data_IF_984704409596
#
_entry.id   IF_984704409596
#
_cell.length_a   1.000
_cell.length_b   1.000
_cell.length_c   1.000
_cell.angle_alpha   90.00
_cell.angle_beta   90.00
_cell.angle_gamma   90.00
#
_symmetry.space_group_name_H-M   'P 1'
#
loop_
_entity.id
_entity.type
_entity.pdbx_description
1 polymer ?
#
# COMPACT_ATOMS: atom_id res chain seq x y z
N UNK A 1 -7.30 17.81 -18.61
CA UNK A 1 -6.52 17.35 -17.05
C UNK A 1 -5.74 18.72 -16.35
N UNK A 2 -6.13 18.96 -15.49
CA UNK A 2 -5.38 20.12 -14.68
C UNK A 2 -3.91 20.60 -14.45
N UNK A 3 -3.09 19.13 -14.74
CA UNK A 3 -1.98 19.43 -14.35
C UNK A 3 -0.93 19.15 -15.80
N UNK A 4 -1.26 19.51 -16.70
CA UNK A 4 -0.75 19.19 -18.09
C UNK A 4 0.45 19.58 -18.05
N UNK A 5 1.17 20.85 -17.57
CA UNK A 5 2.23 21.51 -17.50
C UNK A 5 3.44 21.01 -16.62
N UNK A 6 2.78 20.32 -15.26
CA UNK A 6 3.11 19.67 -14.19
C UNK A 6 3.65 18.72 -14.81
N UNK A 7 2.85 17.52 -15.50
CA UNK A 7 3.18 16.27 -15.90
C UNK A 7 4.67 16.58 -17.06
N UNK A 8 4.31 17.09 -17.93
CA UNK A 8 5.85 17.55 -18.79
C UNK A 8 6.95 17.64 -18.06
N UNK A 9 6.84 18.54 -16.93
CA UNK A 9 8.10 19.24 -16.50
C UNK A 9 8.86 18.41 -15.47
N UNK A 10 8.21 17.29 -14.83
CA UNK A 10 8.83 16.65 -14.21
C UNK A 10 8.29 14.87 -14.23
N UNK A 11 7.56 14.45 -15.46
CA UNK A 11 7.20 13.07 -16.23
C UNK A 11 8.49 12.73 -16.39
N UNK A 12 9.85 12.70 -16.52
CA UNK A 12 10.65 11.67 -16.26
C UNK A 12 11.32 11.35 -14.99
N UNK A 13 11.20 11.89 -13.99
CA UNK A 13 10.92 12.04 -12.87
C UNK A 13 9.90 10.74 -12.02
N UNK A 14 8.84 11.32 -12.35
CA UNK A 14 7.74 10.66 -11.91
C UNK A 14 7.52 8.97 -12.69
N UNK A 15 7.99 9.16 -14.17
CA UNK A 15 7.43 8.47 -15.00
C UNK A 15 7.53 6.75 -14.42
N UNK A 16 8.90 6.70 -14.26
CA UNK A 16 9.98 5.42 -14.15
C UNK A 16 9.06 4.45 -12.48
N UNK A 17 9.21 5.58 -11.60
CA UNK A 17 8.52 5.54 -10.23
C UNK A 17 7.16 4.40 -10.61
N UNK A 18 6.32 5.49 -11.35
CA UNK A 18 5.27 4.75 -11.16
C UNK A 18 4.74 3.81 -12.04
N UNK A 19 5.32 3.83 -12.94
CA UNK A 19 5.89 2.21 -13.98
C UNK A 19 5.85 1.24 -13.46
N UNK A 20 7.11 1.24 -12.15
CA UNK A 20 7.20 0.32 -11.70
C UNK A 20 6.29 -0.15 -10.47
N UNK A 21 5.64 1.02 -9.90
CA UNK A 21 4.33 0.51 -9.05
C UNK A 21 2.89 0.16 -9.80
N UNK A 22 2.97 0.56 -10.63
CA UNK A 22 2.00 -0.12 -11.67
C UNK A 22 2.07 -1.68 -12.49
N UNK A 23 3.37 -1.98 -12.62
CA UNK A 23 4.01 -3.23 -13.18
C UNK A 23 4.14 -4.10 -11.97
N UNK A 24 4.82 -3.80 -11.34
CA UNK A 24 5.47 -4.98 -10.27
C UNK A 24 4.35 -4.66 -9.27
N UNK A 25 3.80 -3.76 -8.41
CA UNK A 25 3.40 -3.87 -7.00
C UNK A 25 2.09 -4.32 -7.30
N UNK A 26 1.18 -3.12 -7.92
CA UNK A 26 -0.25 -3.69 -8.44
C UNK A 26 -0.78 -5.01 -8.91
N UNK A 27 0.57 -5.15 -10.14
CA UNK A 27 -0.11 -6.55 -10.68
C UNK A 27 0.32 -7.84 -9.95
N UNK A 28 1.71 -8.05 -8.82
CA UNK A 28 1.58 -8.71 -8.01
C UNK A 28 0.26 -8.92 -6.64
N UNK A 29 -0.23 -7.51 -6.64
CA UNK A 29 -1.20 -7.67 -5.55
C UNK A 29 -2.29 -7.86 -6.12
N UNK A 30 -2.99 -7.89 -7.39
CA UNK A 30 -4.31 -8.37 -7.92
C UNK A 30 -4.01 -9.73 -8.35
N UNK A 31 -2.97 -10.02 -8.92
CA UNK A 31 -2.57 -11.36 -8.90
C UNK A 31 -3.04 -12.53 -7.84
N UNK A 32 -1.97 -12.01 -7.13
CA UNK A 32 -1.52 -13.06 -5.35
C UNK A 32 -3.08 -12.79 -4.52
N UNK A 33 -3.97 -11.71 -4.45
CA UNK A 33 -5.19 -11.63 -4.11
C UNK A 33 -6.36 -12.51 -4.85
N UNK A 34 -6.41 -12.17 -5.87
CA UNK A 34 -7.12 -13.72 -7.06
C UNK A 34 -6.89 -14.87 -6.71
N UNK A 35 -5.35 -15.11 -6.31
CA UNK A 35 -5.21 -16.70 -6.05
C UNK A 35 -5.55 -16.43 -4.24
N UNK A 36 -5.08 -15.83 -3.44
CA UNK A 36 -5.48 -16.18 -1.56
C UNK A 36 -7.21 -16.02 -1.64
N UNK A 37 -7.73 -15.38 -2.49
CA UNK A 37 -10.01 -15.21 -2.62
C UNK A 37 -10.01 -16.75 -2.95
N UNK A 38 -9.44 -17.21 -4.22
CA UNK A 38 -10.14 -18.06 -4.91
C UNK A 38 -9.47 -19.39 -4.40
N UNK A 39 -8.30 -19.78 -3.96
CA UNK A 39 -7.26 -20.48 -3.75
C UNK A 39 -7.38 -21.57 -2.34
N UNK A 40 -8.66 -21.28 -1.47
CA UNK A 40 -8.90 -21.56 -0.12
C UNK A 40 -8.45 -23.19 -0.25
N UNK A 41 -9.48 -24.24 -1.42
CA UNK A 41 -9.56 -25.81 -1.27
C UNK A 41 -8.57 -26.22 -2.06
N UNK A 42 -7.73 -25.49 -2.99
CA UNK A 42 -6.36 -25.83 -4.29
C UNK A 42 -5.03 -26.12 -3.74
N UNK A 43 -4.99 -25.15 -2.23
CA UNK A 43 -3.75 -25.21 -1.65
C UNK A 43 -3.31 -25.48 -0.47
N UNK A 44 -2.32 -26.14 -0.10
CA UNK A 44 -1.93 -26.31 1.40
C UNK A 44 -1.72 -24.81 2.10
N UNK A 45 -2.35 -25.04 3.61
CA UNK A 45 -2.58 -23.63 4.32
C UNK A 45 -1.68 -22.62 4.42
N UNK A 46 -0.62 -23.50 4.47
CA UNK A 46 0.78 -22.64 4.44
C UNK A 46 1.07 -21.53 3.06
N UNK A 47 0.86 -21.76 2.20
CA UNK A 47 0.81 -21.54 0.35
C UNK A 47 0.34 -20.52 0.65
N UNK A 48 -1.33 -20.87 0.74
CA UNK A 48 -2.09 -19.50 0.96
C UNK A 48 -2.30 -18.62 1.77
N UNK A 49 -1.41 -18.90 3.31
CA UNK A 49 -1.01 -17.81 4.26
C UNK A 49 0.33 -16.84 3.15
N UNK A 50 1.15 -17.67 2.60
CA UNK A 50 2.10 -16.42 1.57
C UNK A 50 1.53 -15.93 0.97
N UNK A 51 0.36 -16.19 -0.14
CA UNK A 51 -0.26 -15.79 -0.73
C UNK A 51 -0.96 -13.93 -0.17
N UNK A 52 -1.17 -13.97 1.06
CA UNK A 52 -1.90 -12.99 1.59
C UNK A 52 -0.14 -11.59 2.38
N UNK A 53 0.18 -12.49 2.22
CA UNK A 53 1.77 -11.95 2.95
C UNK A 53 2.12 -11.49 1.54
N UNK A 54 2.49 -11.61 0.37
CA UNK A 54 3.25 -11.37 -0.70
C UNK A 54 2.37 -9.79 -0.95
N UNK A 55 0.82 -10.32 -1.04
CA UNK A 55 -0.32 -9.16 -1.28
C UNK A 55 0.37 -7.99 0.00
N UNK A 56 0.38 -7.72 1.08
CA UNK A 56 1.03 -7.35 2.41
C UNK A 56 1.65 -6.36 1.90
N UNK A 57 3.30 -7.44 1.41
CA UNK A 57 4.28 -6.53 0.85
C UNK A 57 4.84 -5.62 -0.39
N UNK A 58 3.21 -6.01 -1.03
CA UNK A 58 3.56 -5.38 -2.26
C UNK A 58 2.50 -4.07 -2.34
N UNK A 59 1.56 -3.83 -0.99
CA UNK A 59 0.62 -2.70 -0.98
C UNK A 59 1.65 -1.87 -0.27
N UNK A 60 2.57 -2.75 0.93
CA UNK A 60 3.88 -1.37 1.18
C UNK A 60 4.62 -1.03 0.26
N UNK A 61 5.05 -2.24 -0.89
CA UNK A 61 5.89 -1.25 -1.88
C UNK A 61 5.05 -0.49 -2.75
N UNK A 62 4.14 -0.47 -2.79
CA UNK A 62 3.22 0.48 -3.61
C UNK A 62 3.31 1.75 -3.08
N UNK A 63 2.80 1.54 -1.43
CA UNK A 63 2.77 2.65 -0.80
C UNK A 63 4.67 3.65 -1.12
N UNK A 64 5.54 2.61 -0.60
CA UNK A 64 6.83 3.16 -0.84
C UNK A 64 6.99 4.23 -2.42
N UNK A 65 6.23 3.54 -3.40
CA UNK A 65 7.18 4.40 -4.56
C UNK A 65 6.20 5.36 -4.64
N UNK A 66 4.40 5.33 -4.42
CA UNK A 66 3.95 6.91 -4.23
C UNK A 66 4.38 7.92 -3.55
N UNK A 67 5.14 7.28 -2.11
CA UNK A 67 5.56 8.24 -1.36
C UNK A 67 7.11 8.66 -1.47
N UNK A 68 7.74 8.09 -2.23
CA UNK A 68 8.86 8.46 -3.15
C UNK A 68 8.58 9.77 -4.00
N UNK A 69 7.56 9.55 -4.66
CA UNK A 69 7.16 10.82 -5.87
C UNK A 69 6.51 11.90 -5.14
N UNK A 70 5.64 12.14 -3.77
CA UNK A 70 5.44 12.58 -3.02
C UNK A 70 6.48 13.52 -2.25
N UNK A 71 7.28 12.67 -1.80
CA UNK A 71 8.37 13.02 -1.12
C UNK A 71 9.68 14.09 -1.94
N UNK A 72 9.46 13.73 -3.10
CA UNK A 72 10.59 14.55 -4.45
C UNK A 72 9.71 15.69 -4.51
N UNK A 73 8.47 16.09 -4.47
CA UNK A 73 7.59 16.97 -4.75
C UNK A 73 7.97 18.38 -2.93
N UNK A 74 8.13 17.38 -2.15
CA UNK A 74 8.47 18.33 -0.94
C UNK A 74 9.93 18.56 -0.82
N UNK A 75 10.69 17.60 -1.43
CA UNK A 75 12.23 17.89 -1.20
C UNK A 75 12.96 17.14 -2.17
N UNK A 76 13.06 18.13 -3.31
CA UNK A 76 13.48 17.63 -4.61
C UNK A 76 15.08 17.63 -4.74
N UNK A 77 15.70 16.57 -4.84
CA UNK A 77 16.36 16.13 -5.21
C UNK A 77 17.05 15.00 -6.17
N UNK A 78 18.07 14.94 -6.90
CA UNK A 78 18.65 13.94 -7.63
C UNK A 78 18.27 14.64 -9.22
N UNK A 79 17.61 15.65 -9.46
CA UNK A 79 17.00 16.16 -10.77
C UNK A 79 18.19 17.16 -10.82
N UNK A 80 18.28 17.57 -12.30
CA UNK A 80 18.70 18.62 -13.13
C UNK A 80 17.65 19.04 -14.15
N UNK A 81 17.79 20.69 -13.69
CA UNK A 81 16.83 21.41 -14.98
C UNK A 81 17.71 21.26 -16.28
N UNK A 82 17.09 20.78 -17.46
CA UNK A 82 17.59 20.77 -18.85
C UNK A 82 17.19 22.30 -19.36
N UNK A 83 17.88 22.91 -19.86
CA UNK A 83 17.71 24.47 -20.12
C UNK A 83 17.17 24.29 -21.59
N UNK A 84 17.79 23.63 -22.19
CA UNK A 84 16.85 22.96 -23.75
C UNK A 84 15.57 22.64 -23.91
N UNK A 85 15.04 22.12 -23.63
CA UNK A 85 13.25 21.62 -23.17
C UNK A 85 12.95 22.25 -21.74
N UNK A 86 13.44 22.96 -20.27
CA UNK A 86 12.91 23.41 -19.87
C UNK A 86 12.32 22.63 -18.66
N UNK A 87 12.78 21.37 -18.92
CA UNK A 87 12.25 20.49 -18.10
C UNK A 87 13.80 19.88 -16.87
N UNK A 88 12.53 18.96 -15.89
CA UNK A 88 13.25 18.38 -14.78
C UNK A 88 13.63 16.96 -15.28
N UNK A 89 14.80 16.81 -15.68
CA UNK A 89 15.43 15.26 -15.80
C UNK A 89 16.38 14.76 -14.30
N UNK A 90 15.61 13.47 -14.39
CA UNK A 90 16.60 12.90 -13.22
C UNK A 90 17.64 12.49 -13.39
N UNK A 91 18.91 13.02 -12.80
CA UNK A 91 19.95 12.73 -12.47
C UNK A 91 20.52 11.52 -12.21
N UNK A 92 19.84 11.23 -10.92
CA UNK A 92 20.14 10.72 -9.55
C UNK A 92 19.22 9.62 -9.15
N UNK A 93 18.85 8.50 -9.70
CA UNK A 93 17.72 7.66 -9.14
C UNK A 93 17.71 7.10 -7.54
N UNK A 94 19.04 6.38 -7.34
CA UNK A 94 18.62 6.26 -5.84
C UNK A 94 18.59 6.80 -5.23
N UNK A 95 18.92 8.46 -5.59
CA UNK A 95 18.97 10.26 -4.93
C UNK A 95 17.39 10.11 -4.26
N UNK A 96 16.41 9.78 -4.86
CA UNK A 96 14.88 9.33 -4.92
C UNK A 96 14.91 8.56 -3.38
N UNK A 97 15.41 7.60 -3.29
CA UNK A 97 14.72 6.32 -2.05
C UNK A 97 15.87 6.75 -1.31
N UNK A 98 16.85 7.27 -0.95
CA UNK A 98 17.43 8.34 0.51
C UNK A 98 16.90 9.56 0.74
N UNK A 99 16.11 9.99 -0.13
CA UNK A 99 15.29 11.12 0.68
C UNK A 99 14.81 10.76 1.55
N UNK A 100 15.49 12.40 2.48
CA UNK A 100 14.88 11.97 4.27
C UNK A 100 13.79 12.28 4.26
N UNK A 101 13.10 12.82 3.63
CA UNK A 101 11.43 12.82 3.84
C UNK A 101 10.75 11.58 3.15
N UNK A 102 11.17 10.83 2.50
CA UNK A 102 10.60 9.44 2.08
C UNK A 102 10.39 8.99 3.31
N UNK A 103 11.68 8.61 4.23
CA UNK A 103 12.07 8.30 5.67
C UNK A 103 11.02 8.17 6.83
N UNK A 104 10.62 9.33 6.36
CA UNK A 104 9.70 10.29 7.27
C UNK A 104 8.45 10.00 7.36
N UNK A 105 7.77 10.26 5.71
CA UNK A 105 6.74 9.91 5.74
C UNK A 105 6.17 8.19 5.47
N UNK A 106 7.25 7.46 5.08
CA UNK A 106 6.58 5.77 4.37
C UNK A 106 6.13 5.50 6.09
N UNK A 107 7.05 5.64 7.38
CA UNK A 107 6.38 4.59 8.48
C UNK A 107 5.66 5.20 9.03
N UNK A 108 5.21 6.30 8.46
CA UNK A 108 4.26 7.38 9.07
C UNK A 108 3.04 6.88 8.73
N UNK A 109 2.60 6.85 7.18
CA UNK A 109 1.50 6.02 6.04
C UNK A 109 1.38 4.62 6.72
N UNK A 110 2.58 3.94 7.00
CA UNK A 110 2.32 2.51 7.35
C UNK A 110 1.53 2.29 8.46
N UNK A 111 2.45 3.16 9.53
CA UNK A 111 1.18 2.93 10.66
C UNK A 111 -0.07 3.44 10.34
N UNK A 112 -0.43 4.44 10.23
CA UNK A 112 -1.24 5.31 10.06
C UNK A 112 -2.62 4.00 8.81
N UNK A 113 -2.05 3.84 8.18
CA UNK A 113 -2.83 2.54 7.50
C UNK A 113 -3.48 1.34 8.24
N UNK A 114 -1.94 0.83 9.07
CA UNK A 114 -2.32 -0.71 9.87
C UNK A 114 -3.06 0.24 11.10
N UNK A 115 -3.23 1.34 11.03
CA UNK A 115 -4.61 1.65 12.70
C UNK A 115 -6.21 1.91 11.83
N UNK A 116 -5.93 2.28 10.70
CA UNK A 116 -7.62 3.21 10.02
C UNK A 116 -8.21 1.35 9.60
N UNK A 117 -7.13 0.54 9.07
CA UNK A 117 -7.93 -0.71 8.91
C UNK A 117 -8.70 -1.60 9.56
N UNK A 118 -7.98 -1.86 11.04
CA UNK A 118 -8.70 -2.36 12.09
C UNK A 118 -9.55 -1.97 12.88
N UNK A 119 -10.02 -0.51 12.56
CA UNK A 119 -10.39 0.94 13.45
C UNK A 119 -11.83 0.69 13.13
N UNK A 120 -11.53 0.65 11.06
CA UNK A 120 -12.88 0.21 10.38
C UNK A 120 -13.25 -0.98 10.77
N UNK A 121 -13.02 -1.96 11.01
CA UNK A 121 -13.52 -3.27 11.19
C UNK A 121 -14.07 -3.34 12.50
N UNK A 122 -13.46 -2.39 13.64
CA UNK A 122 -13.71 -2.33 15.04
C UNK A 122 -15.03 -1.95 15.26
N UNK A 123 -15.03 -0.98 14.20
CA UNK A 123 -16.40 0.05 14.30
C UNK A 123 -17.81 -0.73 13.52
N UNK A 124 -17.45 -1.15 12.42
CA UNK A 124 -18.46 -1.83 11.98
C UNK A 124 -18.88 -2.79 13.00
N UNK A 125 -17.75 -3.65 13.55
CA UNK A 125 -18.08 -4.79 14.31
C UNK A 125 -19.06 -4.36 15.73
N UNK A 126 -18.90 -3.15 16.43
CA UNK A 126 -19.11 -2.19 17.32
C UNK A 126 -20.99 -1.75 16.66
N UNK A 127 -20.75 -1.35 15.88
CA UNK A 127 -22.38 -0.86 15.49
C UNK A 127 -23.17 -2.19 14.89
N UNK A 128 -22.77 -3.10 14.86
CA UNK A 128 -23.78 -4.43 14.31
C UNK A 128 -23.66 -5.04 15.22
N UNK A 129 -23.25 -4.84 16.69
CA UNK A 129 -23.34 -5.81 18.19
C UNK A 129 -24.36 -4.76 18.75
N UNK A 130 -24.44 -2.95 18.47
CA UNK A 130 -25.43 -2.08 18.71
C UNK A 130 -26.58 -2.26 18.46
N UNK A 131 -27.00 -2.84 17.37
CA UNK A 131 -28.03 -2.86 16.37
C UNK A 131 -28.44 -4.37 16.72
N UNK A 132 -28.17 -5.32 17.46
CA UNK A 132 -28.10 -6.75 17.22
C UNK A 132 -28.28 -7.37 18.79
N UNK A 133 -29.11 -6.56 19.60
CA UNK A 133 -29.27 -6.52 21.12
C UNK A 133 -30.18 -8.23 21.66
N UNK A 134 -30.40 -8.64 20.30
CA UNK A 134 -31.10 -10.24 20.77
C UNK A 134 -30.03 -11.24 20.32
N UNK A 135 -28.93 -11.66 19.79
CA UNK A 135 -28.01 -12.29 19.57
C UNK A 135 -26.70 -12.35 20.31
N UNK A 136 -26.79 -12.29 21.72
CA UNK A 136 -25.54 -12.22 22.09
C UNK A 136 -24.58 -13.34 22.35
N UNK A 137 -25.35 -14.75 22.52
CA UNK A 137 -24.73 -15.88 22.38
C UNK A 137 -24.61 -16.56 21.30
N UNK A 138 -24.53 -16.04 19.72
CA UNK A 138 -23.70 -16.15 18.99
C UNK A 138 -22.50 -16.07 18.45
N UNK A 139 -22.26 -14.42 19.25
CA UNK A 139 -20.53 -13.78 19.03
C UNK A 139 -19.61 -14.35 20.07
N UNK A 140 -20.11 -15.07 20.83
CA UNK A 140 -19.35 -15.41 22.39
C UNK A 140 -18.94 -16.68 22.06
N UNK A 141 -19.62 -17.94 20.64
CA UNK A 141 -19.42 -18.87 20.60
C UNK A 141 -17.76 -18.44 18.99
N UNK A 142 -18.26 -17.64 18.56
CA UNK A 142 -16.83 -16.63 17.80
C UNK A 142 -15.39 -16.68 18.07
N UNK A 143 -15.58 -15.67 19.36
CA UNK A 143 -14.43 -15.26 20.17
C UNK A 143 -13.97 -17.05 20.96
N UNK A 144 -14.66 -17.51 21.36
CA UNK A 144 -14.11 -18.89 22.30
C UNK A 144 -13.92 -19.76 20.89
N UNK A 145 -14.01 -19.93 20.01
CA UNK A 145 -13.46 -21.18 18.67
C UNK A 145 -11.75 -20.29 18.37
N UNK A 146 -11.37 -19.46 19.31
CA UNK A 146 -9.81 -19.08 18.95
C UNK A 146 -9.18 -19.54 20.16
N UNK A 147 -9.35 -20.24 20.83
CA UNK A 147 -8.63 -20.93 22.24
C UNK A 147 -8.41 -22.13 21.68
N UNK A 148 -7.41 -22.65 21.50
CA UNK A 148 -6.52 -23.77 20.73
C UNK A 148 -7.14 -24.75 21.86
N UNK A 149 -7.83 -26.10 21.39
CA UNK A 149 -8.24 -27.12 22.69
C UNK A 149 -7.05 -27.78 22.58
N UNK A 150 -6.70 -28.31 24.23
CA UNK A 150 -5.66 -29.09 24.59
C UNK A 150 -6.29 -30.25 24.87
#
# INVERSE_FOLDING_TARGET
MNWSRYSRYVGDIFGPALAVEALVAFFCESTFLGLWMFGWDRFKKGVHLLFIWLVAIGSAFSALWILAANSFMQNPVGFKIDHKFGRAVLVDFPALLTNHQLWLEFPHVLFATMLIGPFVIIGISAFSLLRRKDNIDSLRSQFILLQPSH
#
